data_IF_933689871984
#
_entry.id   IF_933689871984
#
_cell.length_a   1.000
_cell.length_b   1.000
_cell.length_c   1.000
_cell.angle_alpha   90.00
_cell.angle_beta   90.00
_cell.angle_gamma   90.00
#
_symmetry.space_group_name_H-M   'P 1'
#
loop_
_entity.id
_entity.type
_entity.pdbx_description
1 polymer ?
#
# COMPACT_ATOMS: atom_id res chain seq x y z
N UNK A 1 27.01 -19.70 -53.49
CA UNK A 1 26.12 -18.65 -52.80
C UNK A 1 25.69 -18.62 -51.48
N UNK A 2 26.52 -18.78 -50.43
CA UNK A 2 26.16 -19.09 -49.20
C UNK A 2 25.17 -17.29 -48.76
N UNK A 3 23.95 -17.93 -48.68
CA UNK A 3 23.51 -16.91 -47.91
C UNK A 3 23.09 -16.83 -46.52
N UNK A 4 24.04 -16.01 -45.51
CA UNK A 4 23.95 -15.79 -43.93
C UNK A 4 22.77 -15.48 -43.73
N UNK A 5 22.26 -15.99 -42.96
CA UNK A 5 20.72 -15.60 -41.89
C UNK A 5 21.26 -15.06 -41.02
N UNK A 6 21.46 -13.62 -40.92
CA UNK A 6 21.77 -12.94 -39.90
C UNK A 6 20.62 -12.82 -38.53
N UNK A 7 20.96 -13.44 -37.74
CA UNK A 7 20.54 -13.67 -36.40
C UNK A 7 20.20 -12.35 -35.99
N UNK A 8 19.02 -11.39 -36.16
CA UNK A 8 18.40 -10.40 -35.31
C UNK A 8 18.16 -10.62 -33.71
N UNK A 9 19.26 -11.18 -32.67
CA UNK A 9 19.05 -10.54 -31.37
C UNK A 9 18.36 -9.47 -31.17
N UNK A 10 17.17 -9.82 -30.83
CA UNK A 10 16.29 -8.33 -30.18
C UNK A 10 16.55 -8.47 -28.85
N UNK A 11 17.30 -7.40 -28.66
CA UNK A 11 18.01 -6.95 -27.23
C UNK A 11 16.57 -6.51 -26.70
N UNK A 12 15.94 -7.41 -25.92
CA UNK A 12 14.69 -7.13 -25.40
C UNK A 12 15.49 -6.14 -24.00
N UNK A 13 14.94 -4.60 -24.01
CA UNK A 13 15.65 -3.84 -23.15
C UNK A 13 14.56 -4.73 -22.09
N UNK A 14 15.47 -4.88 -20.89
CA UNK A 14 14.60 -5.58 -19.93
C UNK A 14 14.59 -3.89 -18.80
N UNK A 15 13.30 -3.20 -19.32
CA UNK A 15 12.68 -2.24 -18.87
C UNK A 15 12.66 -2.73 -17.27
N UNK A 16 12.85 -2.14 -16.29
CA UNK A 16 12.50 -2.81 -14.33
C UNK A 16 11.71 -2.17 -13.84
N UNK A 17 10.05 -2.64 -13.55
CA UNK A 17 9.47 -1.95 -12.90
C UNK A 17 10.51 -1.11 -11.86
N UNK A 18 9.48 -0.04 -11.09
CA UNK A 18 10.28 0.72 -9.92
C UNK A 18 9.01 0.90 -8.82
N UNK A 19 9.27 1.26 -7.69
CA UNK A 19 8.21 1.48 -6.72
C UNK A 19 8.79 1.76 -5.18
N UNK A 20 7.98 2.39 -4.53
CA UNK A 20 8.28 2.59 -2.92
C UNK A 20 7.01 2.35 -2.38
N UNK A 21 6.96 2.77 -0.89
CA UNK A 21 5.97 2.59 0.00
C UNK A 21 6.07 4.17 0.30
N UNK A 22 5.57 5.35 -0.52
CA UNK A 22 5.37 6.54 0.68
C UNK A 22 4.69 7.28 1.45
N UNK A 23 3.90 6.62 2.17
CA UNK A 23 3.11 6.77 3.23
C UNK A 23 2.55 5.10 3.62
N UNK A 24 2.65 4.90 5.18
CA UNK A 24 3.94 5.29 6.05
C UNK A 24 5.11 5.08 5.05
N UNK A 25 6.33 5.83 5.47
CA UNK A 25 7.19 5.82 4.53
C UNK A 25 8.31 4.62 4.69
N UNK A 26 8.83 4.33 3.62
CA UNK A 26 9.46 2.85 3.87
C UNK A 26 11.05 3.63 3.86
N UNK A 27 11.68 2.66 4.11
CA UNK A 27 13.08 3.14 4.86
C UNK A 27 14.44 3.92 3.73
N UNK A 28 14.09 3.04 2.63
CA UNK A 28 14.47 4.03 1.01
C UNK A 28 13.91 5.15 0.97
N UNK A 29 12.32 5.15 1.43
CA UNK A 29 11.75 6.60 1.04
C UNK A 29 12.13 7.53 2.16
N UNK A 30 12.35 7.59 3.55
CA UNK A 30 12.67 8.05 4.44
C UNK A 30 14.72 8.71 4.15
N UNK A 31 15.30 7.58 3.61
CA UNK A 31 16.75 8.04 3.59
C UNK A 31 16.79 8.90 1.80
N UNK A 32 15.43 8.57 1.19
CA UNK A 32 15.74 9.82 -0.30
C UNK A 32 15.15 10.92 0.24
N UNK A 33 14.03 11.04 0.84
CA UNK A 33 13.68 12.63 1.80
C UNK A 33 14.83 13.10 2.59
N UNK A 34 15.20 12.82 3.47
CA UNK A 34 16.13 12.86 4.58
C UNK A 34 17.77 12.55 4.67
N UNK A 35 17.84 11.81 4.01
CA UNK A 35 19.17 10.78 3.83
C UNK A 35 20.04 11.89 3.86
N UNK A 36 21.28 11.97 4.04
CA UNK A 36 22.47 12.87 3.56
C UNK A 36 23.45 12.52 2.96
N UNK A 37 24.21 13.47 2.15
CA UNK A 37 25.51 13.04 1.40
C UNK A 37 26.56 13.38 1.81
N UNK A 38 26.60 13.92 3.71
CA UNK A 38 27.78 14.10 4.05
C UNK A 38 27.44 12.75 4.92
N UNK A 39 28.30 13.04 5.98
CA UNK A 39 28.79 11.91 7.69
C UNK A 39 27.81 12.69 8.47
N UNK A 40 26.73 11.73 9.14
CA UNK A 40 26.04 12.95 10.32
C UNK A 40 25.53 11.83 10.70
N UNK A 41 25.67 11.90 12.12
CA UNK A 41 24.72 10.42 13.07
C UNK A 41 23.84 10.38 12.85
N UNK A 42 22.73 9.49 12.93
CA UNK A 42 21.44 9.13 12.73
C UNK A 42 20.71 9.81 12.04
N UNK A 43 22.13 9.79 10.66
CA UNK A 43 21.24 9.98 9.25
C UNK A 43 21.48 8.89 8.53
N UNK A 44 20.38 8.13 7.29
CA UNK A 44 21.07 7.49 6.36
C UNK A 44 21.84 8.32 5.81
N UNK A 45 22.70 7.21 4.83
CA UNK A 45 23.15 7.87 3.07
C UNK A 45 21.60 8.17 2.25
N UNK A 46 22.15 8.95 1.53
CA UNK A 46 21.37 9.48 0.65
C UNK A 46 20.59 8.86 0.08
N UNK A 47 19.54 8.20 -0.17
CA UNK A 47 19.18 7.71 -1.24
C UNK A 47 18.66 8.00 -2.71
N UNK A 48 19.28 7.27 -3.99
CA UNK A 48 18.85 8.57 -5.14
C UNK A 48 17.99 7.53 -5.96
N UNK A 49 17.65 5.96 -5.93
CA UNK A 49 16.89 5.31 -6.21
C UNK A 49 15.74 4.71 -5.46
N UNK A 50 14.92 5.31 -4.50
CA UNK A 50 14.36 4.94 -3.35
C UNK A 50 13.54 3.52 -4.13
N UNK A 51 13.33 3.47 -5.98
CA UNK A 51 11.80 3.01 -6.28
C UNK A 51 12.92 1.52 -7.27
N UNK A 52 14.06 1.30 -6.98
CA UNK A 52 15.28 0.21 -7.58
C UNK A 52 15.70 -0.47 -6.56
N UNK A 53 14.42 -1.01 -5.89
CA UNK A 53 15.03 -2.22 -4.33
C UNK A 53 14.46 -3.68 -4.98
N UNK A 54 14.78 -3.82 -6.15
CA UNK A 54 14.83 -5.01 -6.86
C UNK A 54 15.32 -6.39 -6.74
N UNK A 55 16.78 -6.06 -5.27
CA UNK A 55 17.21 -7.13 -5.04
C UNK A 55 17.07 -7.49 -3.62
N UNK A 56 17.44 -8.47 -2.79
CA UNK A 56 17.18 -8.47 -1.21
C UNK A 56 18.33 -9.32 -1.03
N UNK A 57 18.91 -8.88 0.27
CA UNK A 57 19.35 -10.37 0.92
C UNK A 57 19.82 -10.20 2.61
N UNK A 58 18.56 -9.69 2.97
CA UNK A 58 17.69 -10.27 3.92
C UNK A 58 16.01 -9.85 4.25
N UNK A 59 15.79 -8.82 4.32
CA UNK A 59 14.12 -8.19 4.57
C UNK A 59 13.35 -7.27 3.70
N UNK A 60 14.64 -6.05 3.94
CA UNK A 60 14.45 -4.76 3.54
C UNK A 60 14.63 -4.47 2.01
N UNK A 61 15.66 -5.31 1.72
CA UNK A 61 16.00 -5.11 0.10
C UNK A 61 17.31 -3.79 0.11
N UNK A 62 18.02 -3.94 -1.03
CA UNK A 62 19.11 -3.45 -1.44
C UNK A 62 19.64 -2.20 -2.36
N UNK A 63 20.13 -1.47 -2.99
CA UNK A 63 20.53 -0.79 -3.95
C UNK A 63 22.33 -1.12 -3.77
N UNK A 64 22.94 -0.50 -5.14
CA UNK A 64 24.39 -0.35 -5.16
C UNK A 64 24.85 0.69 -4.06
N UNK A 65 24.15 1.35 -3.12
CA UNK A 65 24.47 2.51 -2.82
C UNK A 65 24.27 2.14 -1.17
N UNK A 66 23.23 1.47 -0.91
CA UNK A 66 22.30 1.30 0.05
C UNK A 66 21.45 0.36 0.68
N UNK A 67 21.89 -0.83 1.42
CA UNK A 67 21.28 -1.68 2.01
C UNK A 67 20.89 -1.96 3.27
N UNK A 68 19.60 -1.61 3.30
CA UNK A 68 18.81 -1.80 4.43
C UNK A 68 18.59 -2.53 5.47
N UNK A 69 19.09 -3.85 5.48
CA UNK A 69 19.12 -4.77 6.47
C UNK A 69 20.29 -4.36 7.17
N UNK A 70 21.41 -3.54 7.10
CA UNK A 70 22.35 -3.30 7.68
C UNK A 70 21.75 -2.85 8.98
N UNK A 71 20.87 -1.53 9.21
CA UNK A 71 20.13 -0.70 9.99
C UNK A 71 21.09 -0.02 11.02
N UNK A 72 22.08 1.17 9.87
CA UNK A 72 23.00 1.66 9.95
C UNK A 72 22.78 3.15 9.63
N UNK A 73 23.25 4.09 9.71
CA UNK A 73 23.39 5.57 10.20
C UNK A 73 24.84 5.90 8.46
N UNK A 74 24.83 6.91 8.39
CA UNK A 74 25.80 7.14 7.30
C UNK A 74 27.40 7.02 7.73
N UNK A 75 27.02 7.12 9.38
CA UNK A 75 28.91 6.91 9.84
C UNK A 75 29.06 5.52 9.81
N UNK A 76 27.89 4.69 9.65
CA UNK A 76 27.90 2.80 9.72
C UNK A 76 27.39 2.65 11.56
N UNK A 77 27.15 3.57 11.88
CA UNK A 77 26.76 3.97 13.55
C UNK A 77 25.21 3.11 13.21
N UNK A 78 24.69 2.65 14.31
CA UNK A 78 23.34 1.66 14.76
C UNK A 78 22.27 2.90 14.18
N UNK A 79 21.44 3.27 13.37
CA UNK A 79 20.31 3.93 13.16
C UNK A 79 19.51 4.07 14.02
N UNK A 80 18.70 4.90 14.79
CA UNK A 80 17.64 4.71 15.68
C UNK A 80 16.35 4.43 14.98
N UNK A 81 15.78 3.80 15.79
CA UNK A 81 13.97 3.29 15.35
C UNK A 81 13.29 4.56 14.74
N UNK A 82 12.99 4.69 13.72
CA UNK A 82 11.84 5.77 13.25
C UNK A 82 10.66 5.31 13.18
N UNK A 83 9.89 5.45 13.85
CA UNK A 83 8.36 4.49 13.59
C UNK A 83 7.53 5.95 12.92
N UNK A 84 7.58 5.18 11.63
CA UNK A 84 6.02 6.14 10.70
C UNK A 84 4.86 6.22 10.79
N UNK A 85 4.75 5.68 11.99
CA UNK A 85 2.92 5.38 12.05
C UNK A 85 2.87 4.43 13.99
N UNK A 86 1.90 4.41 14.23
CA UNK A 86 1.23 3.98 15.46
C UNK A 86 -0.11 2.99 15.58
N UNK A 87 -0.50 2.39 15.42
CA UNK A 87 -1.75 1.49 15.48
C UNK A 87 -1.81 0.63 16.37
N UNK A 88 -3.14 -0.14 16.29
CA UNK A 88 -3.50 -0.87 17.21
C UNK A 88 -3.03 -2.38 16.73
N UNK A 89 -3.36 -3.65 17.30
CA UNK A 89 -3.77 -4.75 16.33
C UNK A 89 -4.92 -4.90 16.40
N UNK A 90 -4.61 -5.39 14.90
CA UNK A 90 -6.21 -5.66 14.03
C UNK A 90 -6.40 -4.41 13.61
N UNK A 91 -5.46 -3.06 13.39
CA UNK A 91 -6.44 -2.13 12.71
C UNK A 91 -5.99 -2.21 11.04
N UNK A 92 -6.92 -1.35 10.61
CA UNK A 92 -6.93 -0.97 8.67
C UNK A 92 -6.57 0.16 9.18
N UNK A 93 -5.12 -0.15 8.31
CA UNK A 93 -4.03 1.00 7.97
C UNK A 93 -4.21 1.37 6.55
N UNK A 94 -3.89 2.48 5.69
CA UNK A 94 -3.59 3.19 4.99
C UNK A 94 -2.28 3.16 4.15
N UNK A 95 -2.04 2.46 3.21
CA UNK A 95 -0.97 2.53 2.41
C UNK A 95 -0.68 3.00 1.10
N UNK A 96 0.21 4.07 0.96
CA UNK A 96 0.03 4.94 -0.35
C UNK A 96 1.63 4.17 -0.81
N UNK A 97 1.82 3.48 -2.31
CA UNK A 97 2.74 3.17 -3.29
C UNK A 97 2.94 4.26 -4.40
N UNK A 98 3.80 4.75 -4.82
CA UNK A 98 4.58 5.37 -5.99
C UNK A 98 4.98 3.89 -6.72
N UNK A 99 4.82 4.24 -8.09
CA UNK A 99 4.97 2.89 -8.97
C UNK A 99 5.67 3.64 -10.39
N UNK A 100 6.57 4.37 -10.56
CA UNK A 100 6.78 5.12 -11.45
C UNK A 100 7.13 4.15 -12.66
N UNK A 101 7.40 2.99 -12.98
CA UNK A 101 6.74 2.04 -14.15
C UNK A 101 6.89 0.94 -13.41
N UNK A 102 4.82 0.67 -13.44
CA UNK A 102 4.30 -0.61 -13.21
C UNK A 102 4.30 -1.76 -14.39
N UNK A 103 4.57 -2.78 -14.00
CA UNK A 103 4.60 -4.28 -14.88
C UNK A 103 3.71 -5.06 -14.16
N UNK A 104 2.37 -4.64 -14.09
CA UNK A 104 1.19 -5.29 -13.41
C UNK A 104 1.56 -5.71 -12.01
N UNK A 105 1.17 -6.62 -11.85
CA UNK A 105 1.40 -7.25 -10.41
C UNK A 105 0.61 -7.24 -9.47
N UNK A 106 1.26 -7.61 -7.94
CA UNK A 106 0.52 -7.25 -6.69
C UNK A 106 0.91 -6.92 -5.96
N UNK A 107 0.96 -6.20 -5.06
CA UNK A 107 1.25 -5.65 -3.25
C UNK A 107 1.36 -7.00 -2.31
N UNK A 108 1.78 -7.56 -1.38
CA UNK A 108 1.86 -8.20 -0.57
C UNK A 108 2.34 -7.29 0.63
N UNK A 109 1.87 -7.29 1.96
CA UNK A 109 2.52 -6.47 2.85
C UNK A 109 2.47 -7.48 4.42
N UNK A 110 3.31 -7.63 5.13
CA UNK A 110 3.88 -8.83 6.15
C UNK A 110 4.09 -7.87 7.61
N UNK A 111 3.95 -8.63 8.61
CA UNK A 111 4.47 -7.38 9.68
C UNK A 111 5.29 -8.87 10.51
N UNK A 112 6.17 -8.50 11.15
CA UNK A 112 7.73 -8.79 12.04
C UNK A 112 7.84 -7.93 12.97
N UNK A 113 7.43 -8.36 14.54
CA UNK A 113 7.36 -7.65 15.84
C UNK A 113 9.29 -7.92 15.97
N UNK A 114 9.97 -8.01 15.79
CA UNK A 114 11.18 -8.02 16.22
C UNK A 114 12.15 -7.41 16.39
N UNK A 115 11.92 -6.14 15.61
CA UNK A 115 12.54 -4.59 15.11
C UNK A 115 13.80 -4.65 14.30
N UNK A 116 15.13 -4.84 14.42
CA UNK A 116 16.09 -4.76 14.19
C UNK A 116 16.27 -6.63 13.57
N UNK A 117 16.35 -7.58 14.08
CA UNK A 117 16.01 -8.41 14.51
C UNK A 117 15.29 -9.31 13.67
N UNK A 118 14.82 -8.67 12.98
CA UNK A 118 13.23 -9.16 11.69
C UNK A 118 14.36 -10.00 10.77
N UNK A 119 13.62 -11.12 10.64
CA UNK A 119 14.14 -12.21 9.50
C UNK A 119 13.36 -12.63 8.98
N UNK A 120 13.54 -13.44 7.58
CA UNK A 120 12.79 -14.08 6.88
C UNK A 120 12.01 -15.27 7.18
N UNK A 121 12.31 -16.18 8.22
CA UNK A 121 11.52 -16.59 9.20
C UNK A 121 10.46 -16.62 9.75
N UNK A 122 10.66 -14.60 9.97
CA UNK A 122 9.32 -14.29 10.18
C UNK A 122 8.49 -13.66 9.83
N UNK A 123 9.20 -13.60 8.55
CA UNK A 123 8.23 -12.74 7.36
C UNK A 123 7.40 -13.92 6.52
N UNK A 124 8.09 -15.62 6.60
CA UNK A 124 7.29 -16.58 6.07
C UNK A 124 6.13 -17.45 6.54
N UNK A 125 5.62 -16.92 8.06
CA UNK A 125 4.76 -17.31 8.76
C UNK A 125 3.61 -16.69 8.07
N UNK A 126 2.58 -17.25 7.98
CA UNK A 126 1.20 -17.11 7.09
C UNK A 126 0.68 -15.98 8.14
N UNK A 127 0.59 -16.00 9.38
CA UNK A 127 -0.12 -15.01 10.21
C UNK A 127 0.73 -14.01 10.29
N UNK A 128 1.35 -13.62 9.60
CA UNK A 128 1.78 -12.03 9.51
C UNK A 128 1.53 -11.50 8.18
N UNK A 129 0.63 -12.26 7.32
CA UNK A 129 0.14 -11.53 5.98
C UNK A 129 -0.47 -10.61 6.68
N UNK A 130 -0.45 -9.59 6.11
CA UNK A 130 -1.67 -8.46 6.33
C UNK A 130 -3.09 -8.58 4.83
N UNK A 131 -3.96 -8.47 5.82
CA UNK A 131 -4.98 -8.67 4.64
C UNK A 131 -5.68 -7.28 3.97
N UNK A 132 -5.81 -7.75 2.53
CA UNK A 132 -5.94 -6.53 1.90
C UNK A 132 -7.41 -6.17 1.51
N UNK A 133 -7.90 -5.10 2.23
CA UNK A 133 -9.00 -4.53 2.55
C UNK A 133 -9.85 -3.93 1.30
N UNK A 134 -8.88 -2.86 0.70
CA UNK A 134 -9.59 -2.23 -0.37
C UNK A 134 -8.23 -1.80 -1.07
N UNK A 135 -8.79 -1.40 -2.41
CA UNK A 135 -8.17 -0.57 -3.28
C UNK A 135 -9.10 1.12 -3.19
N UNK A 136 -8.82 2.41 -3.09
CA UNK A 136 -8.88 3.69 -2.76
C UNK A 136 -8.89 4.30 -3.89
N UNK A 137 -8.14 4.24 -5.11
CA UNK A 137 -8.47 4.68 -6.21
C UNK A 137 -8.88 4.21 -7.21
N UNK A 138 -8.85 2.87 -7.36
CA UNK A 138 -8.87 2.25 -9.01
C UNK A 138 -10.02 1.27 -8.50
N UNK A 139 -10.70 0.96 -7.39
CA UNK A 139 -11.93 0.17 -6.93
C UNK A 139 -11.66 -1.34 -7.47
N UNK A 140 -10.47 -2.08 -7.39
CA UNK A 140 -10.15 -3.27 -7.45
C UNK A 140 -10.28 -4.42 -6.44
N UNK A 141 -11.29 -5.24 -6.63
CA UNK A 141 -11.74 -6.32 -5.96
C UNK A 141 -10.53 -7.01 -4.83
N UNK A 142 -10.97 -7.06 -3.68
CA UNK A 142 -10.25 -8.26 -2.58
C UNK A 142 -9.99 -9.65 -3.73
N UNK A 143 -9.36 -10.56 -3.21
CA UNK A 143 -8.63 -11.87 -3.97
C UNK A 143 -9.32 -12.87 -2.94
N UNK A 144 -10.49 -13.91 -2.69
CA UNK A 144 -10.83 -14.59 -2.29
C UNK A 144 -10.10 -15.64 -1.42
N UNK A 145 -9.03 -15.81 -2.87
CA UNK A 145 -8.10 -17.02 -2.47
C UNK A 145 -6.80 -16.40 -2.22
N UNK A 146 -6.53 -15.20 -2.39
CA UNK A 146 -5.08 -14.67 -2.13
C UNK A 146 -5.28 -13.34 -1.34
N UNK A 147 -6.13 -13.22 -0.16
CA UNK A 147 -6.83 -12.58 0.48
C UNK A 147 -6.07 -11.18 0.79
N UNK A 148 -4.16 -11.46 1.34
CA UNK A 148 -2.97 -10.96 1.20
C UNK A 148 -2.44 -10.02 -0.12
N UNK A 149 -3.52 -10.42 -1.54
CA UNK A 149 -2.69 -9.53 -2.37
C UNK A 149 -3.68 -8.10 -2.49
N UNK A 150 -2.92 -7.13 -2.48
CA UNK A 150 -3.35 -6.07 -3.46
C UNK A 150 -3.30 -5.72 -4.78
N UNK A 151 -3.99 -6.08 -5.57
CA UNK A 151 -3.58 -5.71 -7.10
C UNK A 151 -3.54 -4.68 -7.80
N UNK A 152 -2.58 -4.40 -8.96
CA UNK A 152 -2.38 -2.98 -9.34
C UNK A 152 -2.99 -3.03 -10.76
N UNK A 153 -4.04 -1.78 -10.48
CA UNK A 153 -4.90 -1.38 -11.71
C UNK A 153 -4.13 -0.87 -13.19
N UNK A 154 -4.00 -1.34 -14.74
CA UNK A 154 -3.66 -0.53 -15.67
C UNK A 154 -2.22 -1.45 -15.75
N UNK A 155 -1.87 -0.77 -17.00
CA UNK A 155 -0.16 -0.47 -17.53
C UNK A 155 0.23 0.91 -17.15
N UNK A 156 1.18 1.66 -16.70
CA UNK A 156 1.64 2.61 -16.90
C UNK A 156 3.13 3.04 -16.77
N UNK A 157 3.73 4.01 -17.72
CA UNK A 157 4.62 4.71 -17.79
C UNK A 157 4.72 6.31 -17.29
N UNK A 158 5.29 6.28 -16.27
CA UNK A 158 4.95 7.24 -15.32
C UNK A 158 5.13 7.34 -13.73
N UNK A 159 4.94 8.18 -13.06
CA UNK A 159 5.10 8.16 -11.58
C UNK A 159 3.18 8.02 -10.99
N UNK A 160 2.61 6.87 -11.16
CA UNK A 160 1.50 6.27 -10.60
C UNK A 160 1.38 5.99 -9.05
N UNK A 161 0.38 6.67 -8.64
CA UNK A 161 0.29 6.67 -7.20
C UNK A 161 -1.56 5.40 -7.19
N UNK A 162 -0.97 4.23 -6.08
CA UNK A 162 -1.96 3.59 -5.43
C UNK A 162 -2.18 3.79 -3.96
N UNK A 163 -3.45 3.44 -3.77
CA UNK A 163 -3.66 3.56 -1.99
C UNK A 163 -4.68 2.31 -1.33
N UNK A 164 -3.76 1.72 -0.96
CA UNK A 164 -4.67 0.54 -0.48
C UNK A 164 -4.63 0.54 0.87
N UNK A 165 -5.69 -0.09 1.28
CA UNK A 165 -6.25 -0.31 3.07
C UNK A 165 -5.60 -1.47 3.16
N UNK A 166 -5.10 -1.94 4.40
CA UNK A 166 -4.50 -3.38 4.84
C UNK A 166 -4.98 -3.33 6.49
N UNK A 167 -5.35 -4.79 6.27
CA UNK A 167 -5.66 -5.03 8.45
C UNK A 167 -4.57 -4.96 8.34
N UNK A 168 -3.97 -5.04 9.39
CA UNK A 168 -2.83 -5.71 10.27
C UNK A 168 -3.24 -7.13 11.03
N UNK A 169 -2.82 -7.63 10.99
CA UNK A 169 -3.09 -9.41 11.80
C UNK A 169 -3.14 -8.65 13.09
N UNK A 170 -4.23 -9.78 13.60
CA UNK A 170 -4.46 -9.95 15.28
C UNK A 170 -3.19 -10.28 15.62
N UNK A 171 -2.85 -9.65 17.06
CA UNK A 171 -1.93 -10.05 18.02
C UNK A 171 -0.99 -9.87 17.74
N UNK A 172 -0.62 -9.29 16.70
CA UNK A 172 0.69 -8.88 16.59
C UNK A 172 0.81 -7.11 16.70
N UNK A 173 2.19 -6.80 18.05
CA UNK A 173 2.19 -5.89 18.81
C UNK A 173 3.56 -5.55 19.35
N UNK A 174 3.88 -4.68 19.36
CA UNK A 174 4.85 -4.11 19.72
C UNK A 174 5.87 -2.64 19.81
N UNK A 175 6.68 -1.80 20.06
CA UNK A 175 7.42 -0.75 20.13
C UNK A 175 7.92 -0.48 18.94
N UNK A 176 8.72 -2.05 18.29
CA UNK A 176 9.50 -1.89 17.02
C UNK A 176 8.78 -3.26 16.17
N UNK A 177 8.13 -2.85 15.21
CA UNK A 177 7.13 -3.25 14.59
C UNK A 177 7.32 -3.36 12.98
N UNK A 178 8.41 -4.05 12.53
CA UNK A 178 8.68 -3.98 11.41
C UNK A 178 7.36 -4.50 10.00
N UNK A 179 7.00 -3.61 9.11
CA UNK A 179 6.20 -4.01 7.81
C UNK A 179 7.27 -4.50 7.07
N UNK A 180 7.18 -6.03 5.97
CA UNK A 180 7.84 -5.23 4.97
C UNK A 180 6.65 -5.31 3.58
N UNK A 181 7.07 -4.40 2.81
CA UNK A 181 6.67 -4.33 1.60
C UNK A 181 7.38 -5.47 0.27
N UNK A 182 6.44 -6.13 0.00
CA UNK A 182 6.48 -6.65 -1.34
C UNK A 182 5.80 -6.34 -2.82
N UNK A 183 6.25 -6.09 -3.65
CA UNK A 183 6.22 -6.04 -4.90
C UNK A 183 6.18 -6.76 -6.06
N UNK A 184 5.24 -7.92 -6.69
CA UNK A 184 5.89 -9.00 -7.63
C UNK A 184 5.06 -8.33 -8.46
N UNK A 185 5.88 -8.36 -9.89
CA UNK A 185 5.39 -7.97 -11.16
C UNK A 185 4.76 -9.38 -11.72
N UNK A 186 4.30 -8.94 -12.88
CA UNK A 186 3.41 -10.22 -13.66
C UNK A 186 3.37 -10.19 -15.43
N UNK A 187 4.78 -8.88 -15.43
CA UNK A 187 4.76 -9.05 -17.12
C UNK A 187 5.80 -10.10 -17.77
N UNK A 188 6.34 -11.04 -16.67
CA UNK A 188 7.61 -12.31 -17.46
C UNK A 188 7.03 -13.37 -17.34
N UNK A 189 5.70 -13.54 -15.88
CA UNK A 189 5.46 -14.32 -15.80
C UNK A 189 4.26 -13.88 -14.98
N UNK A 190 2.87 -14.85 -15.08
CA UNK A 190 1.72 -14.69 -14.39
C UNK A 190 1.78 -15.66 -12.72
N UNK A 191 1.93 -14.39 -11.40
CA UNK A 191 1.41 -15.61 -10.63
C UNK A 191 -0.02 -16.18 -10.46
N UNK A 192 0.70 -17.13 -9.69
CA UNK A 192 -0.64 -18.35 -9.15
C UNK A 192 -1.92 -17.57 -9.10
N UNK A 193 -3.18 -18.20 -9.83
CA UNK A 193 -4.73 -17.53 -9.53
C UNK A 193 -4.69 -16.40 -10.44
N UNK A 194 -3.99 -16.00 -11.07
CA UNK A 194 -4.15 -14.73 -11.57
C UNK A 194 -4.92 -14.37 -12.95
N UNK A 195 -5.46 -15.89 -13.86
CA UNK A 195 -6.47 -15.78 -14.92
C UNK A 195 -7.65 -15.97 -14.24
N UNK A 196 -7.88 -16.64 -13.13
CA UNK A 196 -8.96 -16.76 -12.28
C UNK A 196 -9.87 -15.63 -11.48
N UNK A 197 -8.37 -14.50 -11.13
CA UNK A 197 -9.16 -13.47 -10.49
C UNK A 197 -9.71 -12.62 -11.35
N UNK A 198 -8.58 -12.29 -12.33
CA UNK A 198 -8.94 -11.27 -13.40
C UNK A 198 -10.32 -12.15 -14.28
N UNK A 199 -10.75 -12.97 -14.18
CA UNK A 199 -11.90 -13.21 -15.06
C UNK A 199 -13.18 -13.57 -14.07
N UNK A 200 -13.03 -13.05 -13.12
CA UNK A 200 -14.56 -13.05 -12.14
C UNK A 200 -14.06 -14.23 -10.96
N UNK A 201 -13.29 -14.46 -10.89
CA UNK A 201 -12.43 -15.17 -9.19
C UNK A 201 -12.28 -14.41 -8.04
N UNK A 202 -12.15 -13.18 -8.38
CA UNK A 202 -12.48 -12.38 -7.42
C UNK A 202 -14.26 -11.56 -6.28
N UNK A 203 -13.79 -10.95 -5.05
CA UNK A 203 -14.86 -11.21 -4.35
C UNK A 203 -16.06 -10.39 -4.67
N UNK A 204 -15.93 -9.50 -5.83
CA UNK A 204 -17.01 -8.97 -6.59
C UNK A 204 -17.71 -9.00 -7.65
N UNK A 205 -16.84 -10.32 -8.49
CA UNK A 205 -17.21 -11.52 -9.65
C UNK A 205 -17.07 -10.30 -10.80
N UNK A 206 -16.38 -8.97 -10.25
CA UNK A 206 -16.09 -8.18 -11.86
C UNK A 206 -15.21 -9.10 -12.35
N UNK A 207 -15.45 -9.04 -14.13
CA UNK A 207 -14.33 -9.37 -14.98
C UNK A 207 -13.56 -7.88 -15.15
N UNK A 208 -12.31 -8.13 -14.65
CA UNK A 208 -11.46 -6.52 -15.00
C UNK A 208 -11.13 -6.61 -16.55
N UNK A 209 -10.41 -5.56 -16.71
CA UNK A 209 -9.50 -5.09 -18.05
C UNK A 209 -8.62 -6.79 -18.33
N UNK A 210 -8.33 -6.76 -19.55
CA UNK A 210 -7.55 -8.21 -19.99
C UNK A 210 -6.21 -7.25 -20.01
N UNK A 211 -6.23 -5.90 -20.53
CA UNK A 211 -5.48 -4.98 -20.25
C UNK A 211 -4.45 -4.76 -19.23
N UNK A 212 -5.06 -4.93 -17.96
CA UNK A 212 -4.64 -4.91 -16.23
C UNK A 212 -3.61 -5.80 -16.04
N UNK A 213 -3.43 -7.07 -16.57
CA UNK A 213 -2.36 -8.23 -16.70
C UNK A 213 -2.35 -8.76 -17.85
N UNK A 214 -1.42 -9.50 -17.91
CA UNK A 214 -0.51 -10.93 -19.15
C UNK A 214 -1.30 -11.88 -19.28
N UNK A 215 -2.43 -12.71 -19.81
CA UNK A 215 -3.07 -13.40 -20.13
C UNK A 215 -2.32 -14.34 -20.29
N UNK A 216 -1.16 -13.99 -21.50
CA UNK A 216 -0.43 -14.81 -22.87
C UNK A 216 1.11 -15.63 -22.00
N UNK A 217 1.28 -15.04 -20.79
CA UNK A 217 2.63 -15.24 -20.03
C UNK A 217 2.37 -16.56 -19.01
N UNK A 218 3.34 -17.13 -19.47
CA UNK A 218 2.93 -18.45 -18.45
C UNK A 218 3.18 -18.29 -16.90
N UNK A 219 2.63 -19.52 -16.13
CA UNK A 219 2.59 -19.09 -14.50
C UNK A 219 3.91 -19.28 -13.90
N UNK A 220 4.40 -18.29 -12.79
CA UNK A 220 5.35 -17.87 -12.49
C UNK A 220 5.95 -18.98 -12.11
N UNK A 221 7.41 -20.14 -11.36
CA UNK A 221 7.54 -20.84 -10.82
C UNK A 221 7.51 -20.76 -9.19
N UNK A 222 7.05 -21.43 -8.60
CA UNK A 222 7.49 -21.38 -7.20
C UNK A 222 8.86 -22.34 -6.27
N UNK A 223 8.85 -21.77 -5.32
CA UNK A 223 8.99 -20.33 -4.18
C UNK A 223 9.86 -19.37 -5.83
N UNK A 224 8.95 -18.00 -5.18
CA UNK A 224 10.03 -17.06 -5.46
C UNK A 224 11.45 -16.95 -5.12
N UNK A 225 12.62 -16.24 -5.82
CA UNK A 225 13.85 -15.84 -5.43
C UNK A 225 13.75 -14.96 -4.21
N UNK A 226 14.30 -15.72 -2.93
CA UNK A 226 14.11 -14.38 -1.46
C UNK A 226 14.99 -13.21 -1.83
N UNK A 227 16.46 -13.46 -3.01
CA UNK A 227 17.13 -12.27 -3.17
C UNK A 227 16.53 -11.46 -4.12
N UNK A 228 15.35 -12.00 -4.49
CA UNK A 228 14.98 -11.08 -5.99
C UNK A 228 15.41 -10.94 -7.41
N UNK A 229 16.24 -12.09 -7.28
CA UNK A 229 17.14 -12.52 -8.42
C UNK A 229 16.36 -12.36 -10.11
N UNK A 230 16.04 -11.81 -10.27
CA UNK A 230 15.33 -11.97 -12.09
C UNK A 230 16.07 -12.27 -12.63
N UNK A 231 17.14 -13.56 -12.96
CA UNK A 231 18.04 -13.58 -13.57
C UNK A 231 17.43 -15.38 -14.27
N UNK A 232 16.71 -15.77 -13.27
CA UNK A 232 15.84 -16.91 -12.94
C UNK A 232 14.90 -17.26 -14.11
N UNK A 233 14.85 -18.07 -14.78
CA UNK A 233 13.85 -18.68 -15.70
C UNK A 233 12.19 -18.85 -15.05
N UNK A 234 11.24 -18.07 -15.39
CA UNK A 234 10.26 -18.24 -15.02
C UNK A 234 9.93 -17.68 -13.83
N UNK A 235 10.38 -16.66 -13.35
CA UNK A 235 10.19 -15.97 -11.86
C UNK A 235 10.11 -14.31 -11.89
N UNK A 236 9.42 -14.19 -11.25
CA UNK A 236 9.03 -12.42 -11.62
C UNK A 236 9.53 -11.52 -10.91
N UNK A 237 9.66 -10.26 -11.51
CA UNK A 237 10.94 -9.23 -10.85
C UNK A 237 10.20 -8.77 -9.76
N UNK A 238 10.78 -8.57 -8.17
CA UNK A 238 10.07 -8.80 -7.09
C UNK A 238 11.20 -7.49 -6.39
N UNK A 239 10.18 -6.01 -6.00
CA UNK A 239 10.85 -4.99 -5.27
C UNK A 239 10.47 -5.32 -3.54
N UNK A 240 11.36 -5.09 -2.73
CA UNK A 240 11.39 -4.87 -1.42
C UNK A 240 11.72 -3.46 -0.62
N UNK A 241 10.92 -3.62 0.57
CA UNK A 241 11.12 -2.46 1.29
C UNK A 241 10.28 -2.63 2.70
N UNK A 242 10.80 -1.78 3.56
CA UNK A 242 10.89 -2.02 5.01
C UNK A 242 10.20 -0.50 5.71
N UNK A 243 9.27 -0.82 6.38
CA UNK A 243 8.32 0.27 7.02
C UNK A 243 8.52 0.07 8.39
N UNK A 244 8.92 0.72 9.31
CA UNK A 244 9.28 0.95 11.09
C UNK A 244 7.38 1.55 11.48
N UNK A 245 7.05 0.56 11.93
CA UNK A 245 5.77 0.93 12.72
C UNK A 245 5.80 1.00 14.34
N UNK A 246 4.60 1.18 15.35
CA UNK A 246 4.66 0.83 16.51
C UNK A 246 3.13 0.18 16.59
N UNK A 247 3.26 -0.77 17.10
CA UNK A 247 1.91 -1.42 16.92
C UNK A 247 1.31 -1.53 18.57
N UNK A 248 0.27 -1.21 19.45
CA UNK A 248 -0.12 -1.39 20.40
C UNK A 248 -0.68 -2.71 20.64
N UNK A 249 -1.10 -3.20 21.66
CA UNK A 249 -2.32 -4.41 21.85
C UNK A 249 -3.76 -3.73 21.73
N UNK A 250 -4.43 -4.75 21.19
CA UNK A 250 -6.13 -4.80 20.72
C UNK A 250 -6.47 -3.69 21.96
N UNK A 251 -6.90 -2.51 21.39
CA UNK A 251 -7.78 -1.72 22.85
C UNK A 251 -8.95 -2.98 23.44
N UNK A 252 -9.00 -2.72 24.69
CA UNK A 252 -9.57 -3.86 25.86
C UNK A 252 -10.98 -3.54 25.57
N UNK A 253 -11.71 -4.30 24.46
CA UNK A 253 -12.86 -4.76 23.72
C UNK A 253 -13.52 -4.00 25.18
N UNK A 254 -14.36 -2.98 24.17
CA UNK A 254 -15.29 -2.61 26.06
C UNK A 254 -16.36 -3.82 26.83
N UNK A 255 -15.76 -4.37 27.89
CA UNK A 255 -16.42 -5.48 28.12
C UNK A 255 -18.05 -5.28 27.75
N UNK A 256 -18.58 -5.92 27.23
CA UNK A 256 -20.18 -6.24 27.60
C UNK A 256 -20.68 -6.70 28.83
N UNK A 257 -20.41 -5.27 29.34
CA UNK A 257 -21.15 -5.45 30.47
C UNK A 257 -21.95 -6.68 30.54
N UNK A 258 -21.81 -7.80 31.34
CA UNK A 258 -22.36 -8.64 31.54
C UNK A 258 -23.98 -7.88 32.63
N UNK A 259 -24.99 -7.72 31.50
CA UNK A 259 -26.38 -6.99 31.99
C UNK A 259 -26.56 -7.95 33.14
N UNK A 260 -26.63 -7.04 34.60
CA UNK A 260 -26.94 -7.78 35.39
C UNK A 260 -28.33 -7.98 35.56
N UNK A 261 -29.06 -9.12 35.79
CA UNK A 261 -30.40 -9.45 35.32
C UNK A 261 -31.24 -8.43 35.85
N UNK A 262 -32.03 -7.40 34.85
CA UNK A 262 -32.64 -6.53 35.20
C UNK A 262 -33.70 -7.31 35.74
N UNK A 263 -33.99 -7.16 37.35
CA UNK A 263 -35.46 -7.75 37.82
C UNK A 263 -36.77 -6.46 36.65
N UNK A 264 -37.74 -8.09 36.67
CA UNK A 264 -38.65 -7.12 36.06
C UNK A 264 -39.14 -6.36 37.03
N UNK A 265 -39.72 -5.12 36.81
CA UNK A 265 -40.91 -4.65 37.80
C UNK A 265 -41.78 -5.39 38.04
N UNK A 266 -42.52 -5.91 38.87
CA UNK A 266 -44.12 -6.50 39.56
C UNK A 266 -44.72 -5.59 39.07
N UNK A 267 -45.74 -4.89 38.56
CA UNK A 267 -46.29 -3.94 38.80
C UNK A 267 -47.60 -3.72 39.72
N UNK A 268 -47.58 -2.80 41.11
CA UNK A 268 -48.20 -3.36 42.26
C UNK A 268 -49.99 -2.48 41.78
N UNK A 269 -51.06 -2.75 41.46
CA UNK A 269 -52.48 -2.53 41.66
C UNK A 269 -52.52 -1.36 41.81
N UNK A 270 -52.89 -0.62 40.64
CA UNK A 270 -53.77 0.82 40.89
C UNK A 270 -54.83 1.29 41.52
N UNK A 271 -54.33 2.46 42.05
CA UNK A 271 -55.87 3.00 43.33
C UNK A 271 -56.53 3.96 42.32
N UNK A 272 -57.34 4.17 42.85
CA UNK A 272 -58.84 4.86 42.06
C UNK A 272 -58.20 6.28 42.10
N UNK A 273 -58.27 7.18 40.75
CA UNK A 273 -58.00 8.39 41.39
C UNK A 273 -59.31 9.57 40.97
N UNK A 274 -59.88 10.08 42.33
CA UNK A 274 -60.80 10.92 42.78
C UNK A 274 -60.60 12.05 42.16
N UNK A 275 -60.97 12.79 41.34
CA UNK A 275 -60.65 13.99 40.16
C UNK A 275 -60.84 15.35 41.09
N UNK A 276 -60.22 16.19 40.25
CA UNK A 276 -60.85 17.49 40.76
C UNK A 276 -60.37 18.47 39.10
N UNK A 277 -61.51 18.50 38.34
CA UNK A 277 -61.01 19.39 37.27
C UNK A 277 -61.52 20.92 37.60
N UNK A 278 -60.59 21.60 36.64
CA UNK A 278 -60.42 22.94 36.18
C UNK A 278 -60.07 23.57 34.99
N UNK A 279 -60.64 24.12 34.35
CA UNK A 279 -60.87 24.40 32.82
C UNK A 279 -60.85 25.81 33.12
N UNK A 280 -60.58 26.75 32.01
CA UNK A 280 -59.57 27.16 31.65
C UNK A 280 -59.63 29.34 31.07
N UNK A 281 -58.61 29.33 30.84
CA UNK A 281 -58.15 30.88 30.21
C UNK A 281 -57.12 30.94 29.02
N UNK A 282 -57.84 31.59 28.26
CA UNK A 282 -57.03 32.72 27.12
C UNK A 282 -56.11 32.44 26.86
N UNK A 283 -55.01 32.54 25.39
CA UNK A 283 -54.10 32.49 24.23
C UNK A 283 -52.99 33.88 24.82
N UNK A 284 -52.14 33.17 24.94
CA UNK A 284 -50.78 33.75 24.47
C UNK A 284 -49.63 33.32 23.06
N UNK A 285 -49.87 34.75 22.03
CA UNK A 285 -49.22 34.74 20.74
C UNK A 285 -47.79 34.28 21.10
N UNK A 286 -46.78 34.03 19.89
CA UNK A 286 -45.61 33.14 19.63
C UNK A 286 -44.58 34.45 19.63
N UNK A 287 -44.05 33.90 20.35
CA UNK A 287 -42.76 34.75 20.78
C UNK A 287 -41.27 34.14 19.79
N UNK A 288 -41.13 34.53 18.44
CA UNK A 288 -39.83 34.15 17.81
C UNK A 288 -38.74 34.85 18.12
N UNK A 289 -37.54 33.84 18.48
CA UNK A 289 -36.41 33.95 18.78
C UNK A 289 -35.60 34.06 17.27
N UNK A 290 -34.88 34.98 17.11
CA UNK A 290 -33.69 34.80 16.18
C UNK A 290 -32.42 34.29 16.31
N UNK A 291 -32.35 33.06 15.62
CA UNK A 291 -30.50 32.31 15.37
C UNK A 291 -30.16 33.34 15.12
N UNK A 292 -29.06 33.17 15.89
CA UNK A 292 -27.71 33.91 15.57
C UNK A 292 -26.54 33.49 14.57
N UNK A 293 -26.42 33.84 13.72
CA UNK A 293 -25.51 32.87 12.41
C UNK A 293 -24.17 32.55 13.17
N UNK A 294 -24.00 31.13 12.90
CA UNK A 294 -22.56 30.46 13.68
C UNK A 294 -21.27 31.04 12.37
N UNK A 295 -20.48 31.69 12.78
CA UNK A 295 -19.87 31.90 12.34
C UNK A 295 -18.24 30.65 11.66
N UNK A 296 -18.49 30.59 10.65
CA UNK A 296 -17.38 29.59 9.81
C UNK A 296 -15.98 30.31 9.99
N UNK A 297 -14.75 29.34 10.32
CA UNK A 297 -13.35 30.16 9.96
C UNK A 297 -13.18 29.61 8.66
N UNK A 298 -12.74 31.20 7.81
CA UNK A 298 -12.81 30.78 6.38
C UNK A 298 -11.03 29.95 6.61
N UNK A 299 -11.49 29.08 5.74
CA UNK A 299 -10.24 28.73 5.32
C UNK A 299 -9.91 28.72 3.66
N UNK A 300 -8.58 29.98 3.39
CA UNK A 300 -8.41 29.66 2.23
C UNK A 300 -8.57 28.61 1.12
N UNK A 301 -9.45 28.62 0.10
CA UNK A 301 -9.15 27.55 -1.02
C UNK A 301 -8.19 28.14 -2.11
N UNK A 302 -6.93 27.93 -1.85
CA UNK A 302 -6.53 28.17 -3.39
C UNK A 302 -6.25 26.69 -3.97
N UNK A 303 -7.22 27.12 -5.31
CA UNK A 303 -7.57 26.65 -6.26
C UNK A 303 -5.91 26.88 -7.53
N UNK A 304 -5.18 25.92 -7.31
CA UNK A 304 -3.85 25.91 -8.46
C UNK A 304 -4.51 26.59 -9.97
N UNK A 305 -4.76 27.63 -10.29
CA UNK A 305 -5.06 27.69 -12.42
C UNK A 305 -3.80 27.04 -12.77
N UNK A 306 -4.16 26.49 -13.43
CA UNK A 306 -3.03 25.46 -14.63
C UNK A 306 -1.35 26.77 -15.22
N UNK A 307 -0.76 25.95 -14.15
CA UNK A 307 0.77 26.72 -14.54
C UNK A 307 1.35 25.56 -15.77
N UNK A 308 1.78 25.63 -16.39
CA UNK A 308 2.75 25.10 -17.66
C UNK A 308 3.63 24.64 -17.29
N UNK A 309 3.96 23.84 -16.88
CA UNK A 309 5.09 22.65 -16.73
C UNK A 309 6.54 23.11 -17.14
N UNK A 310 7.08 23.99 -16.54
CA UNK A 310 8.71 23.76 -16.93
C UNK A 310 9.42 22.02 -17.06
N UNK A 311 9.44 21.98 -18.80
CA UNK A 311 10.23 20.73 -18.73
C UNK A 311 11.84 20.78 -18.86
N UNK A 312 12.22 20.27 -17.70
CA UNK A 312 13.50 19.98 -17.65
C UNK A 312 14.33 19.19 -18.71
N UNK A 313 15.24 19.97 -19.54
CA UNK A 313 15.65 19.49 -20.59
C UNK A 313 16.52 18.90 -20.97
N UNK A 314 16.75 17.61 -19.89
CA UNK A 314 17.38 16.69 -19.63
C UNK A 314 16.85 15.46 -19.76
N UNK A 315 15.63 15.37 -20.08
CA UNK A 315 14.65 14.25 -20.40
C UNK A 315 14.68 13.31 -21.87
N UNK A 316 15.40 14.33 -22.69
CA UNK A 316 15.34 14.33 -24.36
C UNK A 316 15.85 12.91 -24.75
N UNK A 317 16.56 12.09 -23.89
CA UNK A 317 16.46 11.08 -24.52
C UNK A 317 15.88 9.73 -24.64
N UNK A 318 15.07 9.49 -24.23
CA UNK A 318 14.00 8.47 -24.11
C UNK A 318 12.96 8.05 -25.44
N UNK A 319 12.08 9.03 -25.60
CA UNK A 319 11.35 9.55 -26.94
C UNK A 319 11.48 9.03 -28.19
N UNK A 320 12.67 8.69 -28.44
CA UNK A 320 13.63 8.54 -29.59
C UNK A 320 13.09 7.07 -30.67
N UNK A 321 12.42 6.30 -29.45
CA UNK A 321 12.56 4.79 -30.07
C UNK A 321 10.68 4.32 -30.43
N UNK A 322 9.49 5.34 -29.93
CA UNK A 322 8.34 4.94 -30.21
C UNK A 322 8.26 5.64 -31.43
N UNK A 323 8.52 6.52 -31.99
CA UNK A 323 8.54 6.48 -33.85
C UNK A 323 8.60 5.63 -34.77
N UNK A 324 9.33 4.74 -34.77
CA UNK A 324 9.72 3.53 -35.28
C UNK A 324 8.76 2.34 -35.51
N UNK A 325 7.76 1.95 -34.33
CA UNK A 325 6.70 1.26 -34.69
C UNK A 325 5.93 1.52 -35.40
N UNK A 326 5.08 2.57 -35.43
CA UNK A 326 3.78 3.29 -36.38
C UNK A 326 3.86 3.09 -37.71
N UNK A 327 5.37 3.26 -38.78
CA UNK A 327 5.70 2.90 -40.09
C UNK A 327 5.53 1.55 -40.84
N UNK A 328 5.50 0.79 -39.82
CA UNK A 328 5.56 -0.91 -40.34
C UNK A 328 4.22 -1.28 -40.73
N UNK A 329 3.12 -1.06 -40.63
CA UNK A 329 1.83 -1.55 -40.78
C UNK A 329 0.93 -0.99 -41.82
N UNK A 330 1.76 -0.32 -42.86
CA UNK A 330 1.13 0.45 -43.85
C UNK A 330 1.66 0.30 -44.81
N UNK A 331 2.40 -0.83 -45.44
CA UNK A 331 2.36 -0.94 -46.78
C UNK A 331 3.52 -2.56 -46.97
#
# INVERSE_FOLDING_TARGET
MIASLGSLSSLLSLVHSHGYVSSPRSRNWAAHENGTDGQEAGKAKKEYCPHCLNRNNGVCGYTDTNDYDEWVDSLGIPIPWESQGAYNSGDVIRMNFTIPVHHGGHIEIRACPNGHASNWDCFTDSSRSLLFVKDVLYDIPADPVHPDRGYLAGWSEGYTEYVHDYQLPQGIHGEEVLLQWKYITSNSCKPPNYDAYFTGGNSQVKILPSEWYSPTVSDCNLPYPQNGDPSLPGTPEQFFGCIEVSVAPPPPSASTATGSPVQIPVSAPVAPLTGTVAQPTGPASPVTQPIAPATEPAGESVVPTSGTKRYDARVTAYLGIWLAWFWIHVL
#
